data_IF_521871092718
#
_entry.id   IF_521871092718
#
_cell.length_a   1.000
_cell.length_b   1.000
_cell.length_c   1.000
_cell.angle_alpha   90.00
_cell.angle_beta   90.00
_cell.angle_gamma   90.00
#
_symmetry.space_group_name_H-M   'P 1'
#
loop_
_entity.id
_entity.type
_entity.pdbx_description
1 polymer ?
#
# COMPACT_ATOMS: atom_id res chain seq x y z
N UNK A 1 -25.99 -23.19 58.11
CA UNK A 1 -24.97 -23.21 57.12
C UNK A 1 -25.33 -22.87 56.05
N UNK A 2 -24.80 -21.88 55.26
CA UNK A 2 -24.39 -21.14 54.47
C UNK A 2 -23.47 -21.69 53.55
N UNK A 3 -23.97 -21.91 52.15
CA UNK A 3 -23.36 -22.31 50.93
C UNK A 3 -22.43 -21.46 50.31
N UNK A 4 -21.43 -21.89 50.06
CA UNK A 4 -20.51 -20.74 49.35
C UNK A 4 -20.64 -21.19 47.64
N UNK A 5 -21.38 -20.60 47.21
CA UNK A 5 -20.99 -20.44 45.50
C UNK A 5 -19.89 -19.53 45.03
N UNK A 6 -18.92 -19.87 45.20
CA UNK A 6 -17.61 -18.92 44.28
C UNK A 6 -18.16 -18.80 43.23
N UNK A 7 -18.90 -17.25 42.72
CA UNK A 7 -19.08 -17.33 41.17
C UNK A 7 -17.82 -16.92 40.44
N UNK A 8 -16.94 -17.69 39.91
CA UNK A 8 -15.84 -17.85 38.59
C UNK A 8 -16.42 -16.28 37.86
N UNK A 9 -15.62 -14.97 37.95
CA UNK A 9 -16.05 -14.24 37.19
C UNK A 9 -14.84 -14.08 35.83
N UNK A 10 -15.88 -15.09 34.98
CA UNK A 10 -15.26 -15.37 33.99
C UNK A 10 -14.66 -14.08 33.47
N UNK A 11 -13.39 -13.32 33.06
CA UNK A 11 -13.07 -12.45 32.33
C UNK A 11 -13.51 -12.60 31.11
N UNK A 12 -14.35 -11.51 30.72
CA UNK A 12 -14.85 -11.37 29.20
C UNK A 12 -13.81 -10.85 28.72
N UNK A 13 -13.45 -11.51 27.50
CA UNK A 13 -12.35 -11.69 26.48
C UNK A 13 -13.76 -10.34 25.71
N UNK A 14 -12.87 -9.09 25.65
CA UNK A 14 -13.99 -8.15 24.78
C UNK A 14 -14.61 -9.17 23.79
N UNK A 15 -15.59 -8.53 23.47
CA UNK A 15 -16.27 -9.79 22.10
C UNK A 15 -15.32 -9.03 20.81
N UNK A 16 -14.79 -10.04 19.97
CA UNK A 16 -14.19 -9.72 18.66
C UNK A 16 -15.08 -9.16 17.78
N UNK A 17 -15.23 -8.13 17.57
CA UNK A 17 -15.75 -6.85 16.75
C UNK A 17 -16.53 -8.00 15.90
N UNK A 18 -17.70 -7.95 16.66
CA UNK A 18 -18.55 -8.62 15.66
C UNK A 18 -19.14 -7.67 14.57
N UNK A 19 -18.51 -8.14 13.34
CA UNK A 19 -18.72 -6.34 12.17
C UNK A 19 -20.13 -7.06 11.34
N UNK A 20 -21.35 -6.65 10.93
CA UNK A 20 -22.32 -6.75 10.62
C UNK A 20 -22.64 -6.03 8.69
N UNK A 21 -23.09 -6.84 7.92
CA UNK A 21 -22.68 -6.43 6.32
C UNK A 21 -23.76 -5.46 6.10
N UNK A 22 -23.69 -4.76 5.27
CA UNK A 22 -23.49 -5.17 3.79
C UNK A 22 -22.28 -4.44 3.76
N UNK A 23 -20.50 -5.57 4.10
CA UNK A 23 -19.41 -4.62 3.69
C UNK A 23 -18.78 -4.70 2.25
N UNK A 24 -18.91 -4.37 1.24
CA UNK A 24 -18.51 -4.52 -0.08
C UNK A 24 -17.21 -5.16 0.15
N UNK A 25 -16.14 -5.59 -0.43
CA UNK A 25 -14.83 -5.68 -0.22
C UNK A 25 -14.17 -4.77 -0.65
N UNK A 26 -13.37 -4.07 -0.60
CA UNK A 26 -12.75 -2.82 -1.52
C UNK A 26 -12.06 -3.59 -2.33
N UNK A 27 -11.91 -3.35 -3.77
CA UNK A 27 -11.51 -3.72 -4.67
C UNK A 27 -9.78 -3.39 -4.34
N UNK A 28 -9.02 -4.59 -5.07
CA UNK A 28 -7.94 -4.76 -4.33
C UNK A 28 -6.97 -3.96 -5.44
N UNK A 29 -7.53 -3.75 -6.67
CA UNK A 29 -6.25 -3.10 -8.02
C UNK A 29 -5.59 -2.33 -8.02
N UNK A 30 -6.10 -1.02 -6.97
CA UNK A 30 -5.57 -0.06 -7.11
C UNK A 30 -4.64 -0.32 -6.10
N UNK A 31 -4.41 -1.37 -4.58
CA UNK A 31 -3.37 -2.03 -3.52
C UNK A 31 -2.83 -2.75 -4.52
N UNK A 32 -2.67 -2.98 -5.78
CA UNK A 32 -1.74 -4.06 -6.77
C UNK A 32 -0.81 -2.93 -7.63
N UNK A 33 -1.54 -2.34 -8.03
CA UNK A 33 -1.09 -0.94 -8.81
C UNK A 33 -0.08 -0.65 -7.76
N UNK A 34 -0.53 0.14 -7.04
CA UNK A 34 0.82 1.10 -6.32
C UNK A 34 1.71 0.43 -5.82
N UNK A 35 1.24 -1.50 -5.24
CA UNK A 35 2.16 -2.18 -5.02
C UNK A 35 3.45 -2.37 -5.99
N UNK A 36 2.68 -2.72 -7.09
CA UNK A 36 3.22 -3.52 -8.09
C UNK A 36 4.29 -1.46 -9.42
N UNK A 37 4.13 -0.25 -8.20
CA UNK A 37 4.64 0.84 -9.33
C UNK A 37 6.35 0.89 -8.98
N UNK A 38 7.15 0.11 -8.56
CA UNK A 38 8.00 0.00 -9.00
C UNK A 38 8.96 -0.74 -10.12
N UNK A 39 8.68 -1.40 -10.65
CA UNK A 39 8.27 -2.24 -11.51
C UNK A 39 8.09 -1.52 -13.24
N UNK A 40 6.88 -0.83 -13.26
CA UNK A 40 6.51 0.20 -14.48
C UNK A 40 7.73 1.14 -14.78
N UNK A 41 8.48 1.91 -13.44
CA UNK A 41 9.36 2.56 -13.44
C UNK A 41 11.15 1.83 -14.12
N UNK A 42 10.91 0.42 -13.80
CA UNK A 42 12.39 -0.35 -14.20
C UNK A 42 12.11 -0.19 -15.72
N UNK A 43 10.63 -0.60 -16.54
CA UNK A 43 10.88 -0.85 -17.79
C UNK A 43 11.19 0.59 -18.25
N UNK A 44 9.97 1.92 -18.10
CA UNK A 44 10.66 2.67 -18.73
C UNK A 44 12.09 3.30 -18.08
N UNK A 45 12.35 3.42 -17.31
CA UNK A 45 13.97 3.48 -17.13
C UNK A 45 14.76 2.85 -18.36
N UNK A 46 14.59 1.42 -18.36
CA UNK A 46 15.46 0.77 -18.80
C UNK A 46 15.44 0.93 -20.58
N UNK A 47 14.18 1.43 -20.81
CA UNK A 47 13.90 2.01 -22.43
C UNK A 47 14.23 3.49 -22.82
N UNK A 48 14.33 3.99 -21.71
CA UNK A 48 15.16 5.42 -22.06
C UNK A 48 16.42 5.45 -22.07
N UNK A 49 17.02 4.72 -21.36
CA UNK A 49 18.56 4.37 -21.51
C UNK A 49 18.51 4.07 -22.07
N UNK A 50 17.91 2.74 -23.34
CA UNK A 50 18.64 1.97 -24.23
C UNK A 50 18.30 2.73 -25.65
N UNK A 51 17.99 3.91 -25.39
CA UNK A 51 17.22 4.21 -26.81
C UNK A 51 18.42 6.14 -27.18
N UNK A 52 18.98 6.29 -26.77
CA UNK A 52 19.69 7.72 -26.59
C UNK A 52 21.38 7.73 -26.62
N UNK A 53 21.96 8.10 -27.98
CA UNK A 53 23.51 8.71 -28.08
C UNK A 53 23.20 9.79 -27.79
N UNK A 54 23.63 10.93 -26.83
CA UNK A 54 23.46 12.44 -26.95
C UNK A 54 23.07 12.66 -25.38
N UNK A 55 23.26 12.57 -24.28
CA UNK A 55 22.61 12.72 -22.74
C UNK A 55 21.75 13.13 -22.80
N UNK A 56 20.31 12.59 -22.76
CA UNK A 56 19.01 12.84 -22.41
C UNK A 56 18.44 12.23 -21.10
N UNK A 57 19.31 11.37 -20.43
CA UNK A 57 19.28 11.08 -19.28
C UNK A 57 18.61 11.97 -17.99
N UNK A 58 19.04 12.74 -17.67
CA UNK A 58 18.30 14.06 -16.53
C UNK A 58 17.04 14.51 -16.65
N UNK A 59 16.90 14.67 -18.05
CA UNK A 59 15.05 15.15 -18.19
C UNK A 59 14.30 13.47 -18.31
N UNK A 60 14.71 12.28 -18.85
CA UNK A 60 14.12 10.91 -18.60
C UNK A 60 13.85 10.82 -17.21
N UNK A 61 14.78 11.02 -16.21
CA UNK A 61 14.69 10.54 -15.12
C UNK A 61 13.83 11.47 -14.14
N UNK A 62 13.92 12.91 -14.64
CA UNK A 62 12.52 13.79 -13.85
C UNK A 62 11.50 13.26 -14.10
N UNK A 63 11.45 13.11 -15.93
CA UNK A 63 9.81 12.86 -16.19
C UNK A 63 9.37 11.40 -15.34
N UNK A 64 10.04 10.54 -15.16
CA UNK A 64 9.65 9.12 -14.90
C UNK A 64 9.37 9.18 -12.80
N UNK A 65 10.51 9.63 -12.58
CA UNK A 65 10.29 10.05 -11.13
C UNK A 65 8.81 11.03 -10.94
N UNK A 66 8.31 11.65 -12.00
CA UNK A 66 7.15 12.94 -11.90
C UNK A 66 5.93 12.32 -12.02
N UNK A 67 5.77 11.01 -12.84
CA UNK A 67 4.90 10.38 -13.35
C UNK A 67 4.60 9.34 -11.93
N UNK A 68 5.80 8.74 -11.41
CA UNK A 68 5.44 7.70 -10.61
C UNK A 68 5.17 8.22 -9.16
N UNK A 69 6.11 9.80 -8.86
CA UNK A 69 5.15 10.54 -7.59
C UNK A 69 3.22 10.73 -7.94
N UNK A 70 3.23 11.65 -8.80
CA UNK A 70 2.09 11.41 -9.09
C UNK A 70 0.69 10.39 -9.31
N UNK A 71 1.57 9.18 -10.02
CA UNK A 71 0.54 7.97 -10.04
C UNK A 71 0.71 7.26 -8.90
N UNK A 72 1.59 7.41 -8.02
CA UNK A 72 0.99 6.47 -6.57
C UNK A 72 0.75 7.60 -5.42
N UNK A 73 0.33 9.06 -5.93
CA UNK A 73 -0.58 9.95 -5.29
C UNK A 73 -2.09 9.61 -5.85
N UNK A 74 -2.61 9.60 -7.00
CA UNK A 74 -3.26 8.99 -7.63
C UNK A 74 -3.80 7.39 -7.43
N UNK A 75 -3.01 6.46 -7.15
CA UNK A 75 -3.49 5.27 -6.66
C UNK A 75 -3.81 5.67 -5.73
N UNK A 76 -3.24 5.72 -4.58
CA UNK A 76 -3.69 5.98 -3.25
C UNK A 76 -4.89 6.81 -2.91
N UNK A 77 -4.84 8.00 -3.83
CA UNK A 77 -6.68 8.58 -3.45
C UNK A 77 -7.63 7.50 -4.13
N UNK A 78 -7.55 6.92 -4.88
CA UNK A 78 -8.77 5.61 -6.00
C UNK A 78 -8.83 4.51 -4.54
N UNK A 79 -7.43 4.23 -4.11
CA UNK A 79 -7.44 3.05 -3.04
C UNK A 79 -8.44 3.42 -1.74
N UNK A 80 -8.03 4.85 -1.16
CA UNK A 80 -8.65 5.38 -0.28
C UNK A 80 -10.01 5.64 -0.23
N UNK A 81 -10.61 6.59 -1.54
CA UNK A 81 -11.87 6.33 -2.04
C UNK A 81 -12.60 5.50 -2.18
N UNK A 82 -12.05 3.68 -2.39
CA UNK A 82 -12.44 2.84 -2.32
C UNK A 82 -13.08 1.79 -1.12
N UNK A 83 -12.18 2.08 -0.32
CA UNK A 83 -12.20 1.77 1.95
C UNK A 83 -12.62 2.73 2.02
N UNK A 84 -13.11 3.78 1.41
CA UNK A 84 -14.24 4.40 2.41
C UNK A 84 -15.41 4.26 1.58
N UNK A 85 -15.80 4.08 0.31
CA UNK A 85 -17.07 3.40 0.10
C UNK A 85 -17.45 1.92 0.68
N UNK A 86 -16.70 0.93 0.62
CA UNK A 86 -16.50 0.10 1.45
C UNK A 86 -17.35 0.27 2.76
N UNK A 87 -16.85 1.15 3.54
CA UNK A 87 -17.82 1.36 4.91
C UNK A 87 -16.65 0.67 5.94
N UNK A 88 -15.03 0.62 5.68
CA UNK A 88 -14.47 -0.15 6.29
C UNK A 88 -13.44 1.01 7.27
N UNK A 89 -13.25 2.10 6.47
CA UNK A 89 -12.55 3.42 7.19
C UNK A 89 -14.00 4.47 7.67
N UNK A 90 -14.68 3.85 8.65
CA UNK A 90 -15.71 4.81 9.34
C UNK A 90 -15.36 5.66 10.28
N UNK A 91 -14.16 5.92 10.58
CA UNK A 91 -13.11 7.12 11.56
C UNK A 91 -12.63 8.38 10.14
N UNK A 92 -12.54 7.61 9.44
CA UNK A 92 -12.37 8.90 7.87
C UNK A 92 -10.66 9.00 8.29
N UNK A 93 -10.26 8.12 8.69
CA UNK A 93 -8.52 7.76 9.01
C UNK A 93 -8.13 8.43 7.82
N UNK A 94 -7.05 9.45 7.78
CA UNK A 94 -6.10 9.84 6.18
C UNK A 94 -5.57 8.89 5.90
N UNK A 95 -4.93 8.25 5.11
CA UNK A 95 -4.15 7.66 4.28
C UNK A 95 -2.87 7.82 3.28
N UNK A 96 -3.19 8.87 2.28
CA UNK A 96 -2.67 9.38 1.30
C UNK A 96 -1.64 10.05 1.50
N UNK A 97 -1.54 10.75 2.65
CA UNK A 97 0.03 11.24 3.30
C UNK A 97 0.78 10.93 3.15
N UNK A 98 0.40 9.24 3.67
CA UNK A 98 1.56 8.21 3.80
C UNK A 98 2.37 7.92 2.52
N UNK A 99 1.63 7.99 1.83
CA UNK A 99 2.09 7.86 0.49
C UNK A 99 3.53 8.64 0.35
N UNK A 100 3.36 9.92 0.78
CA UNK A 100 4.65 10.68 0.40
C UNK A 100 5.91 10.72 1.43
N UNK A 101 5.47 10.13 2.65
CA UNK A 101 6.98 9.37 3.30
C UNK A 101 7.39 7.99 2.85
N UNK A 102 6.96 7.08 2.68
CA UNK A 102 7.03 5.76 1.85
C UNK A 102 6.04 5.49 1.67
N UNK A 103 6.09 3.97 0.20
CA UNK A 103 4.64 3.46 0.56
C UNK A 103 4.51 2.33 1.16
N UNK A 104 5.79 2.26 2.18
CA UNK A 104 5.79 1.29 3.11
C UNK A 104 4.52 1.72 4.57
N UNK A 105 4.71 3.23 4.98
CA UNK A 105 3.83 4.25 5.61
C UNK A 105 2.24 3.76 5.40
N UNK A 106 2.33 3.59 3.82
CA UNK A 106 0.71 3.50 2.97
C UNK A 106 0.18 2.54 3.39
N UNK A 107 0.89 0.86 3.01
CA UNK A 107 0.22 -0.09 3.05
C UNK A 107 0.20 -0.48 5.01
N UNK A 108 1.12 -0.05 5.74
CA UNK A 108 1.40 -0.08 7.23
C UNK A 108 0.07 0.37 7.67
N UNK A 109 -0.45 2.15 6.67
CA UNK A 109 -1.65 2.55 7.70
C UNK A 109 -2.59 1.63 6.90
N UNK A 110 -2.72 1.34 6.00
CA UNK A 110 -3.84 -0.12 5.25
C UNK A 110 -4.35 -0.67 5.92
N UNK A 111 -3.36 -1.81 6.22
CA UNK A 111 -3.10 -2.81 7.42
C UNK A 111 -4.42 -2.22 8.71
N UNK A 112 -3.69 -1.25 8.94
CA UNK A 112 -4.42 -0.57 10.48
C UNK A 112 -5.72 -0.48 10.28
N UNK A 113 -6.10 -0.10 9.23
CA UNK A 113 -7.36 0.39 8.74
C UNK A 113 -8.15 -0.96 8.83
N UNK A 114 -7.91 -1.19 7.76
CA UNK A 114 -8.97 -2.24 7.03
C UNK A 114 -8.88 -3.45 7.84
N UNK A 115 -7.90 -4.10 8.21
CA UNK A 115 -7.22 -5.75 8.27
C UNK A 115 -7.06 -6.07 7.22
N UNK A 116 -6.25 -5.05 6.03
CA UNK A 116 -5.85 -5.61 5.04
C UNK A 116 -4.69 -6.57 5.00
N UNK A 117 -4.75 -7.70 3.80
CA UNK A 117 -3.49 -8.84 4.36
C UNK A 117 -2.19 -7.86 4.21
N UNK A 118 -1.09 -8.17 4.35
CA UNK A 118 0.67 -7.57 4.72
C UNK A 118 0.89 -7.84 3.24
N UNK A 119 0.22 -8.82 2.32
CA UNK A 119 0.39 -9.45 0.90
C UNK A 119 0.96 -8.23 -0.16
N UNK A 120 0.36 -6.76 -0.07
CA UNK A 120 0.72 -5.66 -0.28
C UNK A 120 2.46 -4.76 -0.14
N UNK A 121 2.50 -4.96 0.94
CA UNK A 121 3.62 -4.36 1.37
C UNK A 121 4.95 -4.99 1.08
N UNK A 122 4.41 -7.10 1.25
CA UNK A 122 5.86 -7.64 0.78
C UNK A 122 5.39 -7.18 -1.17
N UNK A 123 4.62 -7.30 -1.35
CA UNK A 123 4.98 -7.28 -3.29
C UNK A 123 5.83 -6.05 -3.12
N UNK A 124 5.27 -5.18 -2.82
CA UNK A 124 5.96 -3.80 -2.76
C UNK A 124 7.64 -3.88 -2.74
N UNK A 125 7.77 -4.49 -1.72
CA UNK A 125 9.36 -5.06 -1.27
C UNK A 125 9.58 -5.94 -1.93
N UNK A 126 9.32 -6.59 -3.07
CA UNK A 126 9.75 -7.34 -3.52
C UNK A 126 10.06 -6.68 -5.17
N UNK A 127 9.34 -5.91 -5.39
CA UNK A 127 9.33 -5.37 -7.06
C UNK A 127 10.59 -4.43 -6.58
N UNK A 128 10.29 -3.35 -5.42
CA UNK A 128 11.55 -2.59 -5.13
C UNK A 128 13.01 -3.04 -5.06
N UNK A 129 12.83 -4.59 -4.52
CA UNK A 129 14.07 -4.87 -4.71
C UNK A 129 14.80 -5.24 -6.05
N UNK A 130 13.48 -5.87 -6.83
CA UNK A 130 14.02 -6.30 -8.14
C UNK A 130 14.52 -4.96 -8.88
N UNK A 131 13.85 -3.73 -8.57
CA UNK A 131 13.84 -2.37 -9.40
C UNK A 131 15.44 -1.62 -9.02
N UNK A 132 15.78 -2.24 -7.86
CA UNK A 132 16.94 -1.54 -7.16
C UNK A 132 17.99 -2.23 -7.83
N UNK A 133 17.97 -4.06 -7.65
CA UNK A 133 18.58 -4.93 -8.26
C UNK A 133 19.17 -4.49 -9.81
N UNK A 134 17.99 -4.06 -10.35
CA UNK A 134 18.45 -4.15 -11.94
C UNK A 134 19.22 -2.72 -12.56
N UNK A 135 18.38 -1.36 -11.56
CA UNK A 135 18.88 -0.22 -11.61
C UNK A 135 20.53 -0.69 -11.12
N UNK A 136 21.21 -0.83 -10.14
CA UNK A 136 22.43 -1.17 -9.88
C UNK A 136 22.97 -1.76 -10.63
N UNK A 137 22.75 -2.75 -11.39
CA UNK A 137 23.45 -3.81 -12.20
C UNK A 137 23.64 -3.17 -13.88
N UNK A 138 22.56 -2.11 -14.06
CA UNK A 138 22.76 -0.79 -15.10
C UNK A 138 23.63 -0.02 -15.40
N UNK A 139 23.79 0.17 -13.85
CA UNK A 139 25.28 1.26 -13.39
C UNK A 139 26.48 1.31 -13.05
N UNK A 140 26.69 -0.34 -13.25
CA UNK A 140 28.34 -0.75 -13.52
C UNK A 140 28.22 -0.93 -14.54
#
# INVERSE_FOLDING_TARGET
SNASAASQQATATPPAFTFVPPYQKPTELYAYLLALLPLPMLVVDAFLFTTAPGDPSVLAGDLTGFIALWGSILFAALDARNVYRSHRNLKHRTMVPFVLLTPIGYFWRRHVIIGASKKYLFTWLATFLIWAYCIGTLME
#
